data_IF_000687600527
#
_entry.id   IF_000687600527
#
_cell.length_a   1.000
_cell.length_b   1.000
_cell.length_c   1.000
_cell.angle_alpha   90.00
_cell.angle_beta   90.00
_cell.angle_gamma   90.00
#
_symmetry.space_group_name_H-M   'P 1'
#
loop_
_entity.id
_entity.type
_entity.pdbx_description
1 polymer ?
#
# COMPACT_ATOMS: atom_id res chain seq x y z
N UNK A 1 3.91 18.29 -35.59
CA UNK A 1 3.32 18.56 -33.66
C UNK A 1 4.18 17.98 -33.27
N UNK A 2 5.34 18.27 -32.04
CA UNK A 2 5.96 17.64 -31.05
C UNK A 2 5.27 17.55 -30.44
N UNK A 3 4.78 16.48 -29.21
CA UNK A 3 4.11 16.15 -28.26
C UNK A 3 5.47 16.60 -26.95
N UNK A 4 5.09 17.31 -25.90
CA UNK A 4 6.19 17.91 -25.21
C UNK A 4 5.80 16.94 -24.06
N UNK A 5 5.94 15.99 -23.41
CA UNK A 5 5.20 15.29 -22.54
C UNK A 5 5.50 16.41 -20.91
N UNK A 6 4.65 16.32 -20.21
CA UNK A 6 4.26 17.17 -19.28
C UNK A 6 5.41 17.11 -17.99
N UNK A 7 5.52 18.44 -17.21
CA UNK A 7 6.51 18.29 -16.48
C UNK A 7 5.64 17.50 -15.33
N UNK A 8 6.65 16.54 -14.88
CA UNK A 8 6.80 15.55 -13.66
C UNK A 8 5.98 16.33 -12.79
N UNK A 9 6.25 17.34 -12.04
CA UNK A 9 5.76 18.28 -10.88
C UNK A 9 4.40 19.03 -11.42
N UNK A 10 4.04 18.88 -12.67
CA UNK A 10 2.40 19.49 -12.84
C UNK A 10 1.41 18.24 -12.84
N UNK A 11 2.04 17.27 -12.79
CA UNK A 11 0.85 15.78 -12.45
C UNK A 11 0.38 15.35 -11.24
N UNK A 12 -0.65 16.34 -11.06
CA UNK A 12 -1.23 16.31 -9.34
C UNK A 12 -2.80 15.35 -9.71
N UNK A 13 -2.04 14.25 -8.73
CA UNK A 13 -3.65 13.90 -8.36
C UNK A 13 -4.50 14.19 -7.61
N UNK A 14 -5.36 14.62 -7.26
CA UNK A 14 -6.03 14.99 -5.88
C UNK A 14 -7.70 15.79 -6.12
N UNK A 15 -8.18 14.92 -7.04
CA UNK A 15 -9.66 15.17 -7.66
C UNK A 15 -10.71 13.91 -7.62
N UNK A 16 -9.67 12.91 -6.92
CA UNK A 16 -10.45 11.28 -6.80
C UNK A 16 -11.58 11.29 -6.13
N UNK A 17 -12.45 10.45 -6.20
CA UNK A 17 -13.76 10.85 -5.40
C UNK A 17 -13.44 10.72 -3.81
N UNK A 18 -12.70 10.06 -3.39
CA UNK A 18 -11.89 10.02 -1.97
C UNK A 18 -11.42 11.63 -1.64
N UNK A 19 -10.54 12.08 -2.54
CA UNK A 19 -10.92 13.42 -2.27
C UNK A 19 -12.16 14.57 -2.23
N UNK A 20 -13.00 14.73 -2.77
CA UNK A 20 -14.11 15.32 -2.68
C UNK A 20 -14.35 14.77 -1.44
N UNK A 21 -15.09 13.51 -1.52
CA UNK A 21 -14.97 13.18 -0.05
C UNK A 21 -14.43 13.47 1.40
N UNK A 22 -13.16 13.48 1.15
CA UNK A 22 -12.92 14.25 2.63
C UNK A 22 -12.76 16.03 2.63
N UNK A 23 -13.61 16.68 1.29
CA UNK A 23 -13.86 17.77 1.20
C UNK A 23 -15.30 18.31 1.03
N UNK A 24 -16.10 16.87 1.92
CA UNK A 24 -17.36 16.92 2.13
C UNK A 24 -17.62 17.62 0.59
N UNK A 25 -17.74 17.32 -0.68
CA UNK A 25 -17.86 17.75 -1.57
C UNK A 25 -18.83 16.16 -2.74
N UNK A 26 -18.97 14.86 -1.94
CA UNK A 26 -19.67 14.26 -2.32
C UNK A 26 -19.30 13.38 -1.35
N UNK A 27 -20.72 12.66 -1.22
CA UNK A 27 -20.80 11.54 -0.01
C UNK A 27 -20.67 10.01 0.01
N UNK A 28 -19.40 9.62 0.74
CA UNK A 28 -18.89 8.36 0.54
C UNK A 28 -20.33 7.27 0.57
N UNK A 29 -20.27 6.11 -0.19
CA UNK A 29 -20.91 4.97 -0.33
C UNK A 29 -20.96 4.60 1.15
N UNK A 30 -21.90 3.81 1.77
CA UNK A 30 -21.73 2.48 3.07
C UNK A 30 -20.25 1.78 2.92
N UNK A 31 -19.81 0.86 1.87
CA UNK A 31 -18.99 0.57 1.41
C UNK A 31 -17.36 1.16 2.06
N UNK A 32 -17.71 2.41 0.83
CA UNK A 32 -16.67 3.14 0.81
C UNK A 32 -15.86 3.36 2.30
N UNK A 33 -17.10 4.42 3.24
CA UNK A 33 -16.69 4.54 4.21
C UNK A 33 -16.13 3.62 5.53
N UNK A 34 -17.14 2.57 4.85
CA UNK A 34 -16.37 0.73 5.63
C UNK A 34 -14.73 0.50 5.60
N UNK A 35 -14.25 1.01 3.89
CA UNK A 35 -13.27 0.59 3.57
C UNK A 35 -12.32 1.54 3.91
N UNK A 36 -12.57 2.61 3.98
CA UNK A 36 -11.94 3.41 4.62
C UNK A 36 -11.40 4.15 6.25
N UNK A 37 -12.58 3.30 7.01
CA UNK A 37 -12.34 3.25 8.46
C UNK A 37 -11.25 1.51 9.07
N UNK A 38 -11.64 0.90 8.13
CA UNK A 38 -10.69 -0.58 7.99
C UNK A 38 -9.35 0.00 7.69
N UNK A 39 -8.87 0.92 6.97
CA UNK A 39 -7.75 1.22 6.51
C UNK A 39 -7.14 2.74 7.47
N UNK A 40 -7.94 3.53 8.40
CA UNK A 40 -7.50 4.14 8.63
C UNK A 40 -7.57 3.41 10.48
N UNK A 41 -7.70 2.67 10.72
CA UNK A 41 -7.65 1.89 12.00
C UNK A 41 -5.91 1.72 11.96
N UNK A 42 -5.66 2.06 13.48
CA UNK A 42 -4.64 2.39 14.22
C UNK A 42 -4.44 0.53 14.21
N UNK A 43 -3.08 -0.39 14.22
CA UNK A 43 -2.78 -1.48 14.37
C UNK A 43 -3.33 -1.65 15.89
N UNK A 44 -4.54 -2.44 16.20
CA UNK A 44 -4.92 -3.21 17.61
C UNK A 44 -4.34 -4.81 17.73
N UNK A 45 -3.15 -5.01 18.37
CA UNK A 45 -2.84 -6.13 19.22
C UNK A 45 -3.75 -7.25 19.28
N UNK A 46 -4.88 -6.80 20.03
CA UNK A 46 -5.88 -7.60 20.29
C UNK A 46 -6.69 -8.11 19.32
N UNK A 47 -6.94 -7.25 18.21
CA UNK A 47 -8.27 -7.76 17.22
C UNK A 47 -7.11 -8.25 15.78
N UNK A 48 -5.59 -8.22 15.63
CA UNK A 48 -4.74 -8.29 14.75
C UNK A 48 -5.54 -7.22 13.79
N UNK A 49 -5.97 -6.57 13.27
CA UNK A 49 -6.52 -5.23 12.82
C UNK A 49 -5.41 -4.59 12.43
N UNK A 50 -5.26 -4.04 11.16
CA UNK A 50 -3.87 -3.30 10.53
C UNK A 50 -4.44 -2.59 9.96
N UNK A 51 -5.09 -1.25 9.78
CA UNK A 51 -4.90 -0.81 8.75
C UNK A 51 -3.68 0.23 7.84
N UNK A 52 -3.58 1.04 7.38
CA UNK A 52 -2.87 1.69 6.42
C UNK A 52 -1.71 2.55 6.94
N UNK A 53 -1.11 2.24 8.02
CA UNK A 53 -0.35 2.94 8.72
C UNK A 53 1.19 3.35 8.43
N UNK A 54 1.63 2.35 7.08
CA UNK A 54 2.33 2.70 5.96
C UNK A 54 2.01 3.69 4.93
N UNK A 55 0.96 4.04 4.60
CA UNK A 55 0.49 4.53 3.78
C UNK A 55 -1.17 5.57 3.85
N UNK A 56 -0.58 6.82 4.96
CA UNK A 56 -1.54 7.71 5.39
C UNK A 56 -0.89 8.91 4.94
N UNK A 57 -1.98 10.00 5.27
CA UNK A 57 -1.99 11.55 4.81
C UNK A 57 -2.28 11.57 3.71
N UNK A 58 -2.40 13.13 3.35
CA UNK A 58 -2.78 13.16 1.38
C UNK A 58 -2.31 12.60 0.59
N UNK A 59 -1.51 12.07 0.68
CA UNK A 59 -1.24 10.70 -1.01
C UNK A 59 -1.02 9.42 -0.54
N UNK A 60 -1.41 9.26 0.78
CA UNK A 60 -1.51 7.66 1.31
C UNK A 60 -0.35 7.11 1.09
N UNK A 61 0.54 7.78 1.35
CA UNK A 61 2.46 7.24 0.95
C UNK A 61 3.01 8.04 2.04
N UNK A 62 3.36 7.41 3.33
CA UNK A 62 4.42 8.02 4.11
C UNK A 62 6.00 7.48 3.58
N UNK A 63 6.87 8.57 3.41
CA UNK A 63 8.53 8.01 2.99
C UNK A 63 8.74 6.91 4.15
N UNK A 64 8.12 5.81 4.28
CA UNK A 64 8.33 4.62 4.79
C UNK A 64 9.09 3.94 4.26
N UNK A 65 10.04 3.13 4.89
CA UNK A 65 10.37 1.57 4.09
C UNK A 65 10.66 1.15 4.97
N UNK A 66 10.08 -0.19 4.69
CA UNK A 66 8.89 -1.24 4.99
C UNK A 66 9.32 -2.71 4.51
N UNK A 67 9.72 -3.78 5.00
CA UNK A 67 9.20 -5.29 4.06
C UNK A 67 8.12 -5.71 4.62
N UNK A 68 7.46 -5.93 3.56
CA UNK A 68 6.11 -5.91 3.73
C UNK A 68 5.45 -7.95 3.63
N UNK A 69 6.68 -8.56 3.87
CA UNK A 69 6.94 -10.14 4.23
C UNK A 69 6.56 -10.97 2.92
N UNK A 70 6.54 -9.76 1.25
CA UNK A 70 6.54 -10.73 -0.07
C UNK A 70 6.95 -11.77 -0.31
N UNK A 71 8.20 -11.96 0.28
CA UNK A 71 9.23 -13.16 -0.39
C UNK A 71 9.29 -13.83 0.88
N UNK A 72 9.71 -15.40 1.06
CA UNK A 72 9.91 -16.15 1.61
C UNK A 72 11.86 -16.20 1.30
N UNK A 73 11.63 -16.22 -0.11
CA UNK A 73 13.34 -16.45 -0.41
C UNK A 73 13.36 -14.89 -1.10
N UNK A 74 14.58 -14.05 -0.47
CA UNK A 74 14.53 -12.46 -0.88
C UNK A 74 15.81 -12.66 -1.82
N UNK A 75 14.62 -12.41 -3.46
CA UNK A 75 15.23 -12.35 -4.69
C UNK A 75 15.44 -11.02 -4.82
N UNK A 76 14.80 -9.77 -4.96
CA UNK A 76 15.17 -8.50 -4.80
C UNK A 76 16.40 -8.22 -3.17
N UNK A 77 17.45 -7.71 -2.90
CA UNK A 77 17.50 -7.30 -1.97
C UNK A 77 17.30 -5.86 -1.75
N UNK A 78 16.36 -5.14 -2.11
CA UNK A 78 15.96 -3.55 -1.98
C UNK A 78 16.62 -2.72 -1.86
N UNK A 79 16.65 -1.91 -0.26
CA UNK A 79 17.44 -0.65 -0.14
C UNK A 79 18.96 -1.05 0.04
N UNK A 80 19.40 -2.65 0.79
CA UNK A 80 20.88 -3.06 0.99
C UNK A 80 21.26 -3.01 -0.55
N UNK A 81 20.82 -2.76 -1.86
CA UNK A 81 21.72 -2.67 -2.49
C UNK A 81 22.76 -0.99 -2.87
N UNK A 82 22.09 -0.19 -2.54
CA UNK A 82 22.53 0.60 -1.73
C UNK A 82 23.20 1.45 -0.33
N UNK A 83 22.57 0.89 0.59
CA UNK A 83 23.44 0.95 1.84
C UNK A 83 24.27 0.09 2.67
N UNK A 84 24.21 -0.82 1.81
CA UNK A 84 25.29 -2.15 1.90
C UNK A 84 24.63 -2.36 3.33
N UNK A 85 23.67 -2.39 4.11
CA UNK A 85 23.82 -2.45 5.52
C UNK A 85 22.65 -4.15 5.20
N UNK A 86 22.99 -5.05 6.43
CA UNK A 86 22.30 -6.47 6.95
C UNK A 86 20.92 -5.70 7.37
N UNK A 87 20.44 -5.19 7.81
CA UNK A 87 19.61 -4.40 8.21
C UNK A 87 18.02 -3.67 7.16
N UNK A 88 19.01 -3.64 6.13
CA UNK A 88 18.26 -2.90 5.01
C UNK A 88 17.52 -4.12 3.93
N UNK A 89 17.96 -5.46 3.86
CA UNK A 89 17.45 -6.12 3.03
C UNK A 89 15.96 -6.27 2.70
N UNK A 90 16.09 -5.98 1.78
CA UNK A 90 14.08 -6.79 0.97
C UNK A 90 13.36 -5.32 1.50
N UNK A 91 14.19 -4.34 2.16
CA UNK A 91 13.34 -3.18 2.56
C UNK A 91 13.22 -2.11 1.38
N UNK A 92 11.70 -1.64 1.14
CA UNK A 92 11.12 -0.82 0.08
C UNK A 92 10.29 0.11 0.22
N UNK A 93 10.41 1.13 0.00
CA UNK A 93 9.55 2.24 0.00
C UNK A 93 7.79 2.28 0.23
N UNK A 94 7.27 2.53 0.75
CA UNK A 94 5.54 2.44 0.62
C UNK A 94 5.26 3.01 -0.61
N UNK A 95 4.49 2.96 -1.61
CA UNK A 95 4.56 3.80 -2.74
C UNK A 95 2.79 4.96 -2.38
N UNK A 96 2.52 5.39 -2.99
CA UNK A 96 1.49 6.57 -2.85
C UNK A 96 0.46 5.45 -3.29
N UNK A 97 -1.13 5.36 -2.61
CA UNK A 97 -2.08 4.62 -3.34
C UNK A 97 -3.00 5.44 -4.34
N UNK A 98 -2.59 6.85 -4.38
CA UNK A 98 -3.08 7.42 -5.56
C UNK A 98 -3.46 6.58 -6.66
N UNK A 99 -4.20 6.76 -7.72
CA UNK A 99 -4.34 5.89 -8.88
C UNK A 99 -4.04 4.65 -8.95
N UNK A 100 -4.01 4.01 -7.84
CA UNK A 100 -3.80 2.38 -7.45
C UNK A 100 -4.71 1.29 -8.17
N UNK A 101 -5.73 1.76 -8.14
CA UNK A 101 -6.53 0.87 -9.37
C UNK A 101 -6.25 0.77 -10.73
N UNK A 102 -5.70 1.71 -11.43
CA UNK A 102 -4.92 2.18 -12.12
C UNK A 102 -4.02 1.29 -12.91
N UNK A 103 -3.50 0.82 -11.81
CA UNK A 103 -2.46 0.58 -12.40
C UNK A 103 -2.28 -1.53 -12.77
N UNK A 104 -1.91 -1.82 -13.61
CA UNK A 104 -1.63 -3.14 -14.31
C UNK A 104 -1.26 -3.96 -13.47
N UNK A 105 -0.37 -4.17 -12.41
CA UNK A 105 0.51 -4.96 -11.99
C UNK A 105 1.51 -4.14 -10.42
N UNK A 106 1.12 -5.18 -9.54
CA UNK A 106 1.26 -4.89 -8.09
C UNK A 106 2.61 -5.38 -7.35
N UNK A 107 3.25 -4.52 -6.09
CA UNK A 107 4.77 -4.51 -5.51
C UNK A 107 5.47 -4.29 -6.46
N UNK A 108 6.59 -4.21 -6.05
CA UNK A 108 7.90 -4.29 -6.53
C UNK A 108 8.22 -5.00 -7.89
N UNK A 109 7.85 -6.08 -7.88
CA UNK A 109 8.26 -7.51 -8.98
C UNK A 109 6.97 -7.25 -10.36
N UNK A 110 5.49 -6.67 -9.91
CA UNK A 110 4.64 -6.69 -10.47
C UNK A 110 4.00 -7.91 -10.31
N UNK A 111 4.42 -8.98 -9.15
CA UNK A 111 3.65 -10.15 -9.34
C UNK A 111 2.34 -10.38 -9.17
N UNK A 112 1.20 -9.72 -8.90
CA UNK A 112 0.14 -9.36 -8.42
C UNK A 112 -0.64 -8.87 -9.58
N UNK A 113 -1.43 -9.11 -10.07
CA UNK A 113 -2.41 -8.21 -10.78
C UNK A 113 -3.71 -8.31 -10.45
N UNK A 114 -5.03 -8.69 -9.62
CA UNK A 114 -5.69 -7.63 -9.69
C UNK A 114 -5.48 -7.07 -8.30
N UNK A 115 -5.69 -6.04 -7.70
CA UNK A 115 -5.66 -6.02 -6.51
C UNK A 115 -6.21 -6.61 -5.12
N UNK A 116 -7.10 -7.61 -5.69
CA UNK A 116 -7.88 -8.19 -4.82
C UNK A 116 -6.52 -9.18 -3.98
N UNK A 117 -5.31 -9.69 -4.99
CA UNK A 117 -4.17 -10.37 -4.53
C UNK A 117 -3.53 -9.42 -3.62
N UNK A 118 -3.38 -8.27 -3.97
CA UNK A 118 -2.53 -7.66 -2.97
C UNK A 118 -3.39 -7.78 -1.46
N UNK A 119 -4.66 -7.78 -1.43
CA UNK A 119 -5.59 -7.34 -0.26
C UNK A 119 -5.12 -9.30 0.10
N UNK A 120 -5.34 -10.11 -0.31
CA UNK A 120 -5.19 -11.56 0.01
C UNK A 120 -3.53 -11.69 0.55
N UNK A 121 -2.64 -10.97 -0.04
CA UNK A 121 -1.24 -11.32 0.80
C UNK A 121 -1.30 -10.36 2.16
N UNK A 122 -1.88 -9.36 2.11
CA UNK A 122 -1.64 -8.78 3.54
C UNK A 122 -2.43 -9.22 4.43
N UNK A 123 -4.07 -10.38 4.31
CA UNK A 123 -4.73 -11.00 4.86
C UNK A 123 -4.01 -12.83 5.13
N UNK A 124 -3.12 -13.23 4.87
CA UNK A 124 -3.12 -14.31 4.77
C UNK A 124 -1.48 -15.11 4.17
N UNK A 125 -0.79 -14.23 3.71
CA UNK A 125 0.45 -14.85 2.79
C UNK A 125 1.60 -13.92 3.09
N UNK A 126 1.41 -12.90 4.44
CA UNK A 126 2.80 -12.65 4.70
C UNK A 126 3.22 -13.22 5.50
N UNK A 127 4.44 -13.60 4.90
CA UNK A 127 5.76 -14.00 4.88
C UNK A 127 6.86 -13.74 6.39
N UNK A 128 6.93 -14.52 7.61
CA UNK A 128 7.27 -14.17 8.84
C UNK A 128 9.32 -14.25 8.47
N UNK A 129 9.64 -13.08 8.18
CA UNK A 129 11.38 -13.15 8.17
C UNK A 129 11.94 -11.74 9.48
N UNK A 130 13.49 -12.30 9.46
CA UNK A 130 13.99 -11.56 10.89
C UNK A 130 13.83 -9.53 10.15
N UNK A 131 14.01 -9.08 8.79
CA UNK A 131 13.65 -8.15 8.47
C UNK A 131 12.49 -7.80 7.91
N UNK A 132 11.39 -8.23 8.31
CA UNK A 132 10.20 -8.59 8.71
C UNK A 132 9.35 -7.30 9.64
N UNK A 133 8.74 -5.86 8.91
CA UNK A 133 8.23 -4.80 9.88
C UNK A 133 7.12 -5.17 10.35
N UNK A 134 6.96 -5.37 11.21
CA UNK A 134 4.99 -5.23 12.07
C UNK A 134 4.34 -4.43 12.24
N UNK A 135 4.39 -3.92 11.05
CA UNK A 135 3.38 -2.58 10.71
C UNK A 135 2.68 -3.62 9.40
N UNK A 136 1.99 -4.64 9.60
CA UNK A 136 1.91 -5.83 8.22
C UNK A 136 0.11 -5.35 8.46
N UNK A 137 -0.75 -4.58 7.12
CA UNK A 137 -1.87 -4.89 7.20
C UNK A 137 -2.45 -6.22 7.12
N UNK A 138 -3.45 -6.57 8.41
CA UNK A 138 -3.74 -7.92 7.85
C UNK A 138 -5.82 -7.53 8.42
N UNK A 139 -6.39 -7.61 7.14
CA UNK A 139 -7.52 -7.73 6.43
C UNK A 139 -8.37 -8.74 7.23
N UNK A 140 -9.52 -8.46 7.66
CA UNK A 140 -10.52 -9.45 7.65
C UNK A 140 -11.27 -10.54 6.64
N UNK A 141 -10.64 -12.09 6.56
CA UNK A 141 -10.99 -12.46 5.44
C UNK A 141 -12.86 -12.53 5.12
N UNK A 142 -12.72 -12.13 4.02
CA UNK A 142 -14.42 -11.78 3.12
C UNK A 142 -14.66 -13.12 3.84
N UNK A 143 -16.15 -13.01 4.13
CA UNK A 143 -17.43 -14.52 4.01
C UNK A 143 -16.68 -15.20 2.69
N UNK A 144 -16.89 -15.77 2.57
CA UNK A 144 -16.72 -16.72 1.49
C UNK A 144 -18.51 -16.91 1.23
N UNK A 145 -18.92 -15.93 0.07
CA UNK A 145 -20.29 -16.29 -0.74
C UNK A 145 -20.55 -17.40 -1.16
#
# INVERSE_FOLDING_TARGET
MLYTPPDKRTLISSNSRSDRALRNEKRSSLTESAGQQLFMTHPLPETRLQGGNCHGGPNTSRDMLRNNGLDSFLRDVGRKAVTRHAQDRAVFRAPSLRDIALMGSYMHDGRFKPLDEVLNHYSEHVQPSAMFSPCSCRFPTRPVA
#
